data_IF_404162248374
#
_entry.id   IF_404162248374
#
_cell.length_a   1.000
_cell.length_b   1.000
_cell.length_c   1.000
_cell.angle_alpha   90.00
_cell.angle_beta   90.00
_cell.angle_gamma   90.00
#
_symmetry.space_group_name_H-M   'P 1'
#
loop_
_entity.id
_entity.type
_entity.pdbx_description
1 polymer ?
#
# COMPACT_ATOMS: atom_id res chain seq x y z
N UNK A 1 2.29 20.15 -14.07
CA UNK A 1 3.52 19.72 -13.01
C UNK A 1 4.52 20.54 -13.16
N UNK A 2 4.66 21.76 -14.08
CA UNK A 2 5.70 22.64 -13.94
C UNK A 2 4.81 23.84 -13.52
N UNK A 3 3.82 23.75 -14.12
CA UNK A 3 2.27 24.93 -13.30
C UNK A 3 1.82 24.82 -12.20
N UNK A 4 1.92 23.98 -11.92
CA UNK A 4 1.48 23.24 -10.56
C UNK A 4 2.45 23.60 -9.85
N UNK A 5 3.72 23.79 -9.76
CA UNK A 5 4.93 23.76 -9.01
C UNK A 5 5.73 22.69 -8.37
N UNK A 6 5.20 21.57 -8.98
CA UNK A 6 5.60 20.26 -8.61
C UNK A 6 7.07 20.18 -8.96
N UNK A 7 7.55 20.72 -10.14
CA UNK A 7 8.83 20.43 -10.55
C UNK A 7 9.13 22.01 -11.35
N UNK A 8 10.36 22.25 -11.12
CA UNK A 8 11.27 23.32 -12.11
C UNK A 8 12.27 22.94 -13.17
N UNK A 9 12.80 23.92 -13.57
CA UNK A 9 14.42 23.35 -14.61
C UNK A 9 15.08 23.39 -13.91
N UNK A 10 15.99 22.39 -14.26
CA UNK A 10 17.31 22.16 -13.23
C UNK A 10 18.46 21.61 -14.11
N UNK A 11 19.92 22.21 -14.13
CA UNK A 11 20.86 22.01 -14.94
C UNK A 11 21.73 20.96 -14.22
N UNK A 12 20.95 20.10 -13.47
CA UNK A 12 21.80 19.24 -12.27
C UNK A 12 22.58 18.13 -12.94
N UNK A 13 23.62 17.67 -12.76
CA UNK A 13 24.59 16.72 -13.23
C UNK A 13 24.30 15.49 -12.90
N UNK A 14 22.63 15.17 -12.52
CA UNK A 14 21.95 14.21 -12.20
C UNK A 14 21.06 14.01 -13.23
N UNK A 15 20.36 12.81 -13.50
CA UNK A 15 19.48 12.69 -14.41
C UNK A 15 18.91 11.07 -14.91
N UNK A 16 18.23 11.19 -14.47
CA UNK A 16 17.36 9.75 -14.63
C UNK A 16 16.40 9.60 -16.29
N UNK A 17 16.16 8.38 -16.49
CA UNK A 17 15.47 8.12 -17.72
C UNK A 17 13.94 8.64 -17.29
N UNK A 18 13.12 8.95 -18.29
CA UNK A 18 11.62 9.39 -18.40
C UNK A 18 10.78 7.95 -18.60
N UNK A 19 9.79 7.56 -18.81
CA UNK A 19 8.61 6.58 -19.67
C UNK A 19 7.41 7.08 -18.83
N UNK A 20 6.91 6.65 -19.74
CA UNK A 20 5.31 7.39 -20.09
C UNK A 20 4.49 6.05 -20.37
N UNK A 21 4.01 5.76 -19.07
CA UNK A 21 3.19 4.01 -19.18
C UNK A 21 1.61 4.32 -19.19
N UNK A 22 0.63 3.28 -19.80
CA UNK A 22 -0.68 3.95 -19.98
C UNK A 22 -1.33 2.99 -19.02
N UNK A 23 -2.55 4.09 -18.05
CA UNK A 23 -2.93 3.17 -17.00
C UNK A 23 -3.74 2.60 -17.72
N UNK A 24 -4.62 1.59 -17.25
CA UNK A 24 -5.85 0.88 -17.28
C UNK A 24 -7.03 1.81 -18.13
N UNK A 25 -7.62 1.19 -19.11
CA UNK A 25 -8.60 2.57 -19.56
C UNK A 25 -9.90 2.45 -18.60
N UNK A 26 -9.98 3.69 -18.07
CA UNK A 26 -11.05 3.99 -17.09
C UNK A 26 -12.88 3.42 -17.82
N UNK A 27 -13.75 3.43 -17.22
CA UNK A 27 -15.00 2.98 -17.30
C UNK A 27 -15.69 3.97 -18.24
N UNK A 28 -14.96 5.49 -18.57
CA UNK A 28 -14.98 6.55 -19.79
C UNK A 28 -14.29 6.08 -21.40
N UNK A 29 -13.21 5.34 -21.52
CA UNK A 29 -12.82 4.96 -22.95
C UNK A 29 -11.62 5.49 -22.70
N UNK A 30 -11.45 6.81 -21.91
CA UNK A 30 -10.14 7.40 -22.23
C UNK A 30 -8.90 6.73 -21.12
N UNK A 31 -7.49 6.55 -21.91
CA UNK A 31 -6.33 6.01 -21.82
C UNK A 31 -6.13 7.25 -20.59
N UNK A 32 -6.13 7.14 -19.37
CA UNK A 32 -4.87 8.02 -18.56
C UNK A 32 -3.69 7.75 -18.49
N UNK A 33 -2.59 8.75 -19.22
CA UNK A 33 -0.86 8.08 -19.32
C UNK A 33 -0.58 8.80 -17.80
N UNK A 34 0.73 8.31 -17.12
CA UNK A 34 0.92 8.39 -16.25
C UNK A 34 2.58 8.48 -16.66
N UNK A 35 3.46 9.64 -16.01
CA UNK A 35 5.01 9.55 -16.25
C UNK A 35 5.65 9.13 -15.08
N UNK A 36 6.72 8.01 -15.13
CA UNK A 36 7.21 7.05 -14.33
C UNK A 36 8.64 7.75 -14.58
N UNK A 37 9.04 8.16 -13.40
CA UNK A 37 10.59 7.86 -13.29
C UNK A 37 11.74 7.14 -13.23
N UNK A 38 12.74 6.52 -13.73
CA UNK A 38 13.59 5.20 -13.27
C UNK A 38 14.59 5.99 -12.16
N UNK A 39 13.94 5.51 -10.87
CA UNK A 39 15.01 5.75 -9.92
C UNK A 39 16.09 4.37 -9.39
N UNK A 40 15.78 3.91 -9.82
CA UNK A 40 16.80 2.50 -9.24
C UNK A 40 18.48 2.94 -9.45
N UNK A 41 18.84 3.35 -9.84
CA UNK A 41 20.21 3.83 -10.04
C UNK A 41 20.69 4.92 -8.96
N UNK A 42 19.59 5.59 -8.45
CA UNK A 42 19.37 6.72 -7.38
C UNK A 42 19.00 6.14 -6.03
N UNK A 43 18.27 4.93 -6.13
CA UNK A 43 18.18 4.32 -4.67
C UNK A 43 18.91 3.24 -4.48
N UNK A 44 19.93 2.99 -4.88
CA UNK A 44 20.96 2.36 -4.89
C UNK A 44 21.77 3.40 -4.00
N UNK A 45 22.38 4.56 -4.39
CA UNK A 45 22.76 5.08 -4.06
C UNK A 45 22.37 6.01 -2.51
N UNK A 46 21.21 5.99 -2.05
CA UNK A 46 20.57 6.56 -1.41
C UNK A 46 20.02 5.79 0.12
N UNK A 47 20.72 6.39 1.09
CA UNK A 47 20.33 5.24 2.10
C UNK A 47 18.77 5.22 2.57
N UNK A 48 18.65 3.63 2.43
CA UNK A 48 17.47 3.87 2.83
C UNK A 48 16.68 4.15 4.51
N UNK A 49 15.95 5.20 4.61
CA UNK A 49 15.47 5.55 5.39
C UNK A 49 13.96 4.53 6.16
N UNK A 50 14.30 3.93 6.73
CA UNK A 50 12.89 3.31 6.98
C UNK A 50 12.37 2.76 8.36
N UNK A 51 11.91 3.85 8.44
CA UNK A 51 10.74 3.99 10.07
C UNK A 51 9.67 2.39 10.38
N UNK A 52 9.98 1.96 10.99
CA UNK A 52 9.39 1.08 11.78
C UNK A 52 7.61 0.76 11.78
N UNK A 53 6.93 0.33 10.72
CA UNK A 53 5.43 0.68 10.35
C UNK A 53 5.08 -0.56 11.67
N UNK A 54 4.48 0.05 12.50
CA UNK A 54 3.39 -1.33 13.55
C UNK A 54 2.60 -1.83 12.88
N UNK A 55 2.33 -3.25 13.60
CA UNK A 55 1.64 -4.45 12.95
C UNK A 55 -0.08 -3.67 13.32
N UNK A 56 -0.97 -4.17 12.47
CA UNK A 56 -2.10 -3.31 12.57
C UNK A 56 -2.70 -4.12 14.36
N UNK A 57 -2.62 -5.51 14.22
CA UNK A 57 -2.76 -6.21 15.02
C UNK A 57 -2.35 -5.85 16.46
N UNK A 58 -1.11 -5.30 16.72
CA UNK A 58 -0.95 -4.54 17.58
C UNK A 58 -1.19 -3.40 17.96
N UNK A 59 -1.29 -2.50 17.07
CA UNK A 59 -1.97 -1.06 17.06
C UNK A 59 -3.73 -1.14 17.37
N UNK A 60 -4.31 -2.10 17.04
CA UNK A 60 -5.74 -2.25 17.26
C UNK A 60 -6.07 -2.99 18.41
N UNK A 61 -4.95 -3.34 18.85
CA UNK A 61 -5.02 -4.25 20.39
C UNK A 61 -4.57 -3.29 21.40
N UNK A 62 -4.10 -2.46 20.83
CA UNK A 62 -3.24 -1.43 22.29
C UNK A 62 -4.38 -1.00 22.67
N UNK A 63 -5.30 -0.61 22.12
CA UNK A 63 -6.45 0.63 22.28
C UNK A 63 -7.80 0.53 22.33
N UNK A 64 -8.06 0.91 23.69
CA UNK A 64 -10.14 0.67 23.51
C UNK A 64 -10.61 1.18 22.51
N UNK A 65 -11.65 0.55 21.73
CA UNK A 65 -12.60 1.25 20.42
C UNK A 65 -12.60 3.00 21.07
N UNK A 66 -13.43 3.61 22.55
CA UNK A 66 -13.20 4.63 22.61
C UNK A 66 -12.33 5.61 22.38
N UNK A 67 -11.20 5.29 22.88
CA UNK A 67 -10.04 6.13 22.65
C UNK A 67 -9.69 5.66 21.05
N UNK A 68 -9.77 5.06 20.41
CA UNK A 68 -9.37 5.06 19.55
C UNK A 68 -10.32 5.70 18.03
N UNK A 69 -11.62 6.23 18.51
CA UNK A 69 -12.34 7.28 18.14
C UNK A 69 -11.91 8.51 18.44
N UNK A 70 -11.54 8.96 19.59
CA UNK A 70 -10.95 10.17 20.26
C UNK A 70 -9.79 10.94 19.36
N UNK A 71 -9.02 9.65 18.77
CA UNK A 71 -7.91 9.53 18.22
C UNK A 71 -8.04 9.98 16.67
N UNK A 72 -8.46 9.35 16.31
CA UNK A 72 -9.06 9.11 14.52
C UNK A 72 -9.38 10.95 14.62
N UNK A 73 -10.27 11.38 15.74
CA UNK A 73 -10.93 12.64 15.40
C UNK A 73 -9.51 13.49 15.39
N UNK A 74 -8.73 13.28 16.31
CA UNK A 74 -7.85 14.39 16.71
C UNK A 74 -7.18 14.65 14.94
N UNK A 75 -6.81 13.28 14.54
CA UNK A 75 -5.93 12.66 13.30
C UNK A 75 -6.86 13.49 12.13
N UNK A 76 -7.95 13.20 11.64
CA UNK A 76 -9.01 14.19 10.49
C UNK A 76 -8.99 15.53 11.31
N UNK A 77 -8.90 16.36 12.08
CA UNK A 77 -8.60 17.42 12.14
C UNK A 77 -7.58 18.03 11.92
N UNK A 78 -6.06 17.37 12.31
CA UNK A 78 -4.83 17.57 11.75
C UNK A 78 -4.74 17.62 10.49
N UNK A 79 -5.49 16.31 9.78
CA UNK A 79 -5.41 15.85 8.24
C UNK A 79 -6.24 17.12 7.68
N UNK A 80 -7.01 17.96 8.05
CA UNK A 80 -8.12 18.67 7.47
C UNK A 80 -7.18 20.15 7.58
N UNK A 81 -6.37 20.47 8.79
CA UNK A 81 -5.63 21.71 9.16
C UNK A 81 -4.18 21.66 8.03
N UNK A 82 -3.95 20.64 7.50
CA UNK A 82 -2.78 20.14 6.83
C UNK A 82 -3.19 20.41 5.13
N UNK A 83 -4.12 20.62 4.59
CA UNK A 83 -4.70 20.63 3.17
C UNK A 83 -3.82 18.98 2.47
N UNK A 84 -4.44 18.36 3.23
CA UNK A 84 -4.23 16.49 2.95
C UNK A 84 -5.30 16.33 2.18
N UNK A 85 -5.90 16.05 1.36
CA UNK A 85 -6.78 15.49 0.71
C UNK A 85 -6.53 13.83 0.71
N UNK A 86 -7.67 12.98 1.41
CA UNK A 86 -8.43 12.04 1.80
C UNK A 86 -8.78 11.70 0.50
N UNK A 87 -8.29 10.60 -0.09
CA UNK A 87 -9.07 9.87 -1.56
C UNK A 87 -9.54 8.30 -0.45
N UNK A 88 -10.67 8.91 0.02
CA UNK A 88 -11.92 7.84 0.34
C UNK A 88 -12.45 7.16 -0.71
N UNK A 89 -11.91 6.05 -1.02
CA UNK A 89 -13.72 4.85 -1.00
C UNK A 89 -13.47 3.44 -0.87
N UNK A 90 -13.67 2.69 -0.23
CA UNK A 90 -14.00 1.51 0.00
C UNK A 90 -12.79 0.69 1.18
N UNK A 91 -13.31 -0.23 1.92
CA UNK A 91 -13.03 -1.11 2.47
C UNK A 91 -11.87 -1.96 2.68
N UNK A 92 -10.98 -1.75 2.02
CA UNK A 92 -9.61 -2.57 1.55
C UNK A 92 -8.61 -1.94 2.22
N UNK A 93 -8.33 -2.43 3.51
CA UNK A 93 -6.67 -1.96 4.28
C UNK A 93 -5.76 -2.69 4.14
N UNK A 94 -4.84 -2.50 3.53
CA UNK A 94 -3.59 -3.33 3.16
C UNK A 94 -4.04 -4.83 2.71
N UNK A 95 -4.60 -4.94 2.13
CA UNK A 95 -5.11 -6.01 1.49
C UNK A 95 -5.99 -6.99 2.35
N UNK A 96 -6.39 -6.75 2.91
CA UNK A 96 -7.97 -7.13 3.79
C UNK A 96 -9.27 -6.52 4.31
N UNK A 97 -10.09 -6.88 4.32
CA UNK A 97 -11.33 -6.21 4.12
C UNK A 97 -11.78 -6.86 6.21
N UNK A 98 -12.14 -5.42 6.58
CA UNK A 98 -12.38 -5.03 7.87
C UNK A 98 -13.74 -5.19 8.16
N UNK A 99 -14.61 -6.08 8.37
CA UNK A 99 -16.02 -6.45 8.71
C UNK A 99 -16.28 -6.01 10.43
N UNK A 100 -17.66 -5.91 10.41
CA UNK A 100 -17.98 -6.28 11.96
C UNK A 100 -17.64 -7.62 12.47
N UNK A 101 -17.53 -8.25 11.63
CA UNK A 101 -17.26 -10.51 11.40
C UNK A 101 -16.26 -9.96 11.71
N UNK A 102 -14.88 -9.69 11.51
CA UNK A 102 -13.57 -9.36 11.79
C UNK A 102 -12.61 -9.01 10.45
N UNK A 103 -11.15 -9.36 10.70
CA UNK A 103 -10.49 -9.19 9.38
C UNK A 103 -10.35 -10.35 8.46
N UNK A 104 -10.92 -10.36 7.29
CA UNK A 104 -10.85 -10.82 6.41
C UNK A 104 -9.74 -10.75 5.08
N UNK A 105 -9.28 -11.74 4.79
CA UNK A 105 -8.29 -11.55 3.72
C UNK A 105 -8.90 -10.67 2.25
N UNK A 106 -8.49 -10.51 1.38
CA UNK A 106 -9.24 -9.89 0.56
C UNK A 106 -9.67 -10.30 -0.71
N UNK A 107 -10.69 -10.68 -1.31
CA UNK A 107 -10.91 -12.17 -2.20
C UNK A 107 -10.16 -11.61 -3.43
N UNK A 108 -9.56 -10.59 -3.76
CA UNK A 108 -8.88 -10.29 -5.36
C UNK A 108 -7.64 -11.05 -4.83
N UNK A 109 -7.31 -11.12 -3.88
CA UNK A 109 -5.95 -11.32 -3.29
C UNK A 109 -6.11 -13.56 -2.87
N UNK A 110 -7.19 -13.81 -2.38
CA UNK A 110 -6.97 -15.11 -2.70
C UNK A 110 -7.19 -15.91 -3.76
N UNK A 111 -7.57 -15.35 -5.03
CA UNK A 111 -8.36 -16.04 -6.17
C UNK A 111 -6.70 -15.68 -6.80
N UNK A 112 -5.66 -15.00 -6.75
CA UNK A 112 -4.59 -14.96 -7.35
C UNK A 112 -4.00 -16.16 -6.90
N UNK A 113 -4.08 -17.04 -5.48
CA UNK A 113 -3.55 -17.92 -5.39
C UNK A 113 -4.09 -19.41 -5.87
N UNK A 114 -5.50 -19.14 -5.83
CA UNK A 114 -5.89 -20.25 -6.54
C UNK A 114 -5.77 -20.48 -7.75
N UNK A 115 -5.41 -19.29 -8.43
CA UNK A 115 -4.61 -19.27 -10.25
C UNK A 115 -3.18 -19.31 -10.39
N UNK A 116 -2.63 -19.51 -9.22
CA UNK A 116 -1.26 -19.49 -9.24
C UNK A 116 -0.35 -20.73 -10.14
N UNK A 117 0.18 -20.55 -10.50
CA UNK A 117 0.81 -21.96 -11.33
C UNK A 117 1.89 -22.91 -10.64
N UNK A 118 1.56 -24.34 -10.71
CA UNK A 118 2.64 -24.84 -9.67
C UNK A 118 3.81 -24.20 -10.11
N UNK A 119 4.75 -23.79 -8.74
CA UNK A 119 5.75 -23.36 -9.01
C UNK A 119 6.95 -24.61 -8.82
N UNK A 120 8.05 -24.29 -9.99
CA UNK A 120 9.23 -25.37 -10.50
C UNK A 120 9.84 -25.07 -9.68
N UNK A 121 10.30 -23.50 -9.51
CA UNK A 121 11.57 -23.24 -8.85
C UNK A 121 11.68 -22.76 -7.62
N UNK A 122 12.92 -23.08 -7.10
CA UNK A 122 13.34 -22.77 -5.49
C UNK A 122 12.42 -20.93 -5.11
N UNK A 123 13.41 -20.15 -5.96
CA UNK A 123 12.64 -19.00 -6.11
C UNK A 123 10.98 -18.78 -5.79
N UNK A 124 10.39 -19.63 -6.50
CA UNK A 124 9.27 -19.67 -6.97
C UNK A 124 8.23 -20.04 -5.95
N UNK A 125 9.11 -21.27 -4.97
CA UNK A 125 8.23 -21.74 -3.71
C UNK A 125 8.57 -21.15 -2.78
N UNK A 126 9.64 -19.88 -2.54
CA UNK A 126 9.65 -18.92 -1.69
C UNK A 126 8.73 -17.94 -1.57
N UNK A 127 8.62 -17.62 -2.99
CA UNK A 127 7.15 -16.44 -3.28
C UNK A 127 6.04 -17.08 -2.61
N UNK A 128 5.91 -17.81 -3.23
CA UNK A 128 4.59 -18.90 -2.78
C UNK A 128 4.50 -18.55 -1.50
N UNK A 129 5.63 -19.53 -0.55
CA UNK A 129 5.07 -19.05 0.71
C UNK A 129 5.00 -18.41 1.54
N UNK A 130 5.56 -17.05 1.26
CA UNK A 130 5.31 -15.55 1.85
C UNK A 130 4.15 -15.15 1.17
N UNK A 131 3.15 -15.71 0.80
CA UNK A 131 2.29 -15.08 -0.23
C UNK A 131 1.35 -15.80 0.17
N UNK A 132 1.16 -17.03 1.42
CA UNK A 132 0.58 -18.01 1.96
C UNK A 132 0.28 -17.11 3.06
N UNK A 133 1.65 -16.76 3.94
CA UNK A 133 1.92 -16.51 5.22
C UNK A 133 1.22 -15.12 5.51
N UNK A 134 0.83 -13.81 4.62
CA UNK A 134 0.69 -12.99 4.67
C UNK A 134 -0.98 -12.84 4.41
N UNK A 135 -1.73 -13.84 4.04
CA UNK A 135 -3.14 -13.89 4.20
C UNK A 135 -4.32 -14.77 4.42
N UNK A 136 -3.35 -16.03 5.72
CA UNK A 136 -3.96 -16.75 6.54
C UNK A 136 -4.14 -15.99 7.63
N UNK A 137 -5.20 -15.48 8.13
CA UNK A 137 -5.64 -14.92 9.22
C UNK A 137 -4.93 -16.22 10.81
N UNK A 138 -4.15 -15.50 11.54
CA UNK A 138 -3.55 -16.36 12.09
C UNK A 138 -4.66 -16.57 13.28
N UNK A 139 -5.28 -17.78 13.37
CA UNK A 139 -6.48 -17.96 14.77
C UNK A 139 -5.24 -17.84 15.79
N UNK A 140 -6.80 -16.64 16.90
CA UNK A 140 -6.33 -16.21 17.82
C UNK A 140 -6.50 -18.25 18.65
N UNK A 141 -4.85 -18.81 18.69
CA UNK A 141 -4.63 -19.58 19.63
C UNK A 141 -3.67 -18.51 20.75
N UNK A 142 -4.40 -18.57 22.00
CA UNK A 142 -4.31 -18.30 23.09
C UNK A 142 -5.53 -17.98 24.41
N UNK A 143 -6.09 -18.56 24.04
CA UNK A 143 -7.13 -19.82 25.11
C UNK A 143 -6.68 -20.96 25.98
N UNK A 144 -5.59 -20.72 26.51
CA UNK A 144 -5.86 -21.27 28.21
C UNK A 144 -5.09 -21.07 28.98
#
# INVERSE_FOLDING_TARGET
MLEQGIIRPSESAWSTPIWIVPKKVNASGKTKWRLVVDFRKLNEKTVNDKYPIPNISDVLDSISLQEHMVNLEKVFQKLRESNFKILTYKYAYLGHIISKDGIKPNPSKISAIEKYPLPKTAKEIKQFLEEIHTNTPRSNENSV
#
